data_IF_803514520303
#
_entry.id   IF_803514520303
#
_cell.length_a   1.000
_cell.length_b   1.000
_cell.length_c   1.000
_cell.angle_alpha   90.00
_cell.angle_beta   90.00
_cell.angle_gamma   90.00
#
_symmetry.space_group_name_H-M   'P 1'
#
loop_
_entity.id
_entity.type
_entity.pdbx_description
1 polymer ?
#
# COMPACT_ATOMS: atom_id res chain seq x y z
N UNK A 1 -5.33 5.55 -6.95
CA UNK A 1 -6.03 5.92 -7.80
C UNK A 1 -5.98 7.26 -8.54
N UNK A 2 -5.91 7.18 -10.25
CA UNK A 2 -4.94 7.77 -10.85
C UNK A 2 -6.18 9.20 -11.13
N UNK A 3 -6.08 10.51 -11.83
CA UNK A 3 -6.89 11.19 -12.01
C UNK A 3 -7.79 11.22 -13.17
N UNK A 4 -7.40 10.13 -13.67
CA UNK A 4 -8.09 9.61 -15.19
C UNK A 4 -9.36 8.83 -14.41
N UNK A 5 -9.63 8.22 -13.07
CA UNK A 5 -10.58 7.48 -12.41
C UNK A 5 -9.99 5.81 -12.78
N UNK A 6 -8.74 5.89 -13.42
CA UNK A 6 -8.22 5.10 -13.28
C UNK A 6 -7.26 3.84 -12.05
N UNK A 7 -7.50 2.88 -12.07
CA UNK A 7 -6.80 2.23 -11.03
C UNK A 7 -5.60 1.43 -10.95
N UNK A 8 -4.02 1.47 -10.86
CA UNK A 8 -3.01 0.48 -10.73
C UNK A 8 -2.80 0.03 -9.47
N UNK A 9 -3.41 -1.37 -9.72
CA UNK A 9 -2.42 -2.66 -8.61
C UNK A 9 -1.40 -3.12 -8.91
N UNK A 10 -0.14 -2.04 -8.23
CA UNK A 10 1.01 -3.43 -7.98
C UNK A 10 0.99 -4.15 -7.00
N UNK A 11 1.17 -5.60 -7.98
CA UNK A 11 1.38 -6.47 -6.93
C UNK A 11 3.25 -6.91 -6.65
N UNK A 12 3.39 -6.72 -5.14
CA UNK A 12 4.61 -7.39 -4.42
C UNK A 12 4.58 -8.82 -4.42
N UNK A 13 5.98 -9.19 -4.31
CA UNK A 13 6.43 -10.58 -4.01
C UNK A 13 7.01 -10.51 -2.59
N UNK A 14 6.58 -9.25 -1.99
CA UNK A 14 7.07 -9.59 -0.24
C UNK A 14 6.52 -10.46 0.83
N UNK A 15 5.39 -10.98 0.33
CA UNK A 15 5.46 -12.19 1.57
C UNK A 15 6.10 -12.78 1.07
N UNK A 16 6.38 -13.89 -0.32
CA UNK A 16 7.17 -14.90 -0.61
C UNK A 16 8.65 -14.47 -0.13
N UNK A 17 9.26 -13.64 -0.12
CA UNK A 17 10.58 -13.28 0.66
C UNK A 17 10.44 -13.39 1.84
N UNK A 18 9.41 -12.94 2.67
CA UNK A 18 9.23 -12.99 4.26
C UNK A 18 9.36 -14.47 4.63
N UNK A 19 8.01 -15.20 3.69
CA UNK A 19 7.87 -16.64 4.27
C UNK A 19 9.03 -17.40 3.78
N UNK A 20 9.71 -17.23 2.52
CA UNK A 20 11.18 -17.96 2.40
C UNK A 20 12.35 -17.63 3.49
N UNK A 21 12.31 -16.70 3.89
CA UNK A 21 13.49 -16.62 4.88
C UNK A 21 12.79 -16.70 6.46
N UNK A 22 11.85 -16.86 6.67
CA UNK A 22 11.01 -16.98 8.02
C UNK A 22 11.14 -18.93 7.97
N UNK A 23 11.16 -19.40 7.06
CA UNK A 23 11.24 -21.43 6.68
C UNK A 23 12.84 -20.94 7.36
N UNK A 24 13.75 -20.16 6.64
CA UNK A 24 14.94 -20.40 6.61
C UNK A 24 15.37 -20.05 7.93
N UNK A 25 15.48 -19.60 8.65
CA UNK A 25 15.41 -19.32 10.22
C UNK A 25 14.84 -19.52 11.01
N UNK A 26 13.43 -20.93 10.81
CA UNK A 26 13.11 -21.78 11.35
C UNK A 26 13.94 -23.06 11.58
N UNK A 27 14.52 -23.17 10.28
CA UNK A 27 15.31 -24.73 10.22
C UNK A 27 16.73 -24.41 11.02
N UNK A 28 17.27 -23.12 10.92
CA UNK A 28 18.39 -22.80 10.84
C UNK A 28 18.58 -23.42 12.80
N UNK A 29 17.09 -22.60 13.46
CA UNK A 29 16.70 -22.79 15.26
C UNK A 29 16.65 -23.68 15.41
N UNK A 30 16.20 -24.89 14.59
CA UNK A 30 16.11 -26.49 14.42
C UNK A 30 17.12 -26.87 14.93
N UNK A 31 17.86 -26.92 13.89
CA UNK A 31 19.81 -27.34 13.79
C UNK A 31 20.18 -26.78 14.74
N UNK A 32 20.45 -25.90 15.28
CA UNK A 32 21.21 -25.13 15.84
C UNK A 32 21.06 -24.78 17.21
N UNK A 33 20.80 -25.20 17.96
CA UNK A 33 19.74 -24.39 19.55
C UNK A 33 20.78 -23.34 20.39
N UNK A 34 22.27 -23.30 20.06
CA UNK A 34 23.24 -22.26 20.44
C UNK A 34 24.43 -22.31 19.70
N UNK A 35 25.39 -20.65 19.92
CA UNK A 35 27.01 -21.02 19.32
C UNK A 35 26.40 -20.25 18.28
N UNK A 36 27.95 -19.72 18.11
CA UNK A 36 28.57 -18.87 17.32
C UNK A 36 28.04 -18.93 15.83
N UNK A 37 28.32 -20.41 15.44
CA UNK A 37 27.66 -20.41 13.82
C UNK A 37 25.87 -20.29 13.54
N UNK A 38 25.40 -20.21 14.46
CA UNK A 38 23.27 -20.14 14.64
C UNK A 38 23.56 -18.73 14.44
N UNK A 39 24.57 -18.18 15.45
CA UNK A 39 24.17 -16.16 15.48
C UNK A 39 24.76 -16.00 14.02
N UNK A 40 26.01 -16.44 13.76
CA UNK A 40 26.59 -15.99 11.99
C UNK A 40 25.52 -16.22 10.84
N UNK A 41 24.74 -17.43 11.21
CA UNK A 41 23.49 -17.67 10.09
C UNK A 41 22.21 -16.61 10.24
N UNK A 42 22.09 -16.98 11.35
CA UNK A 42 20.83 -15.66 11.27
C UNK A 42 21.53 -14.51 10.99
N UNK A 43 22.02 -13.99 11.42
CA UNK A 43 22.91 -12.80 10.75
C UNK A 43 23.01 -12.48 9.44
N UNK A 44 23.47 -13.20 8.43
CA UNK A 44 23.62 -13.12 7.01
C UNK A 44 22.15 -13.71 6.48
N UNK A 45 21.54 -14.54 7.01
CA UNK A 45 19.87 -14.20 6.32
C UNK A 45 19.45 -13.18 6.72
N UNK A 46 19.00 -12.85 7.98
CA UNK A 46 18.35 -11.44 8.40
C UNK A 46 19.06 -10.48 7.66
N UNK A 47 20.26 -10.06 7.16
CA UNK A 47 20.82 -9.20 6.24
C UNK A 47 19.85 -9.53 4.80
N UNK A 48 20.25 -10.40 4.29
CA UNK A 48 19.75 -11.07 2.84
C UNK A 48 18.29 -10.29 2.47
N UNK A 49 17.29 -10.96 3.68
CA UNK A 49 16.64 -10.97 3.64
C UNK A 49 15.96 -9.02 3.95
N UNK A 50 16.76 -8.24 4.73
CA UNK A 50 16.77 -7.18 4.62
C UNK A 50 17.59 -6.21 3.18
N UNK A 51 17.98 -6.67 2.94
CA UNK A 51 18.68 -6.07 1.74
C UNK A 51 17.36 -6.48 0.32
N UNK A 52 16.67 -7.32 0.18
CA UNK A 52 16.05 -7.78 -0.52
C UNK A 52 14.58 -7.31 -0.39
N UNK A 53 14.51 -6.66 1.10
CA UNK A 53 12.98 -5.85 1.28
C UNK A 53 13.36 -4.82 0.80
N UNK A 54 14.39 -4.26 1.05
CA UNK A 54 15.00 -2.33 0.80
C UNK A 54 14.92 -2.33 -0.98
N UNK A 55 15.52 -3.29 -1.88
CA UNK A 55 15.85 -3.55 -2.98
C UNK A 55 14.36 -3.30 -3.62
N UNK A 56 13.32 -4.23 -3.12
CA UNK A 56 11.97 -4.07 -3.49
C UNK A 56 10.74 -2.59 -3.31
N UNK A 57 11.28 -1.67 -2.32
CA UNK A 57 10.70 -1.21 -1.70
C UNK A 57 11.08 0.33 -2.50
N UNK A 58 12.65 0.31 -2.74
CA UNK A 58 13.03 1.02 -3.59
C UNK A 58 12.71 1.48 -4.82
N UNK A 59 12.55 0.44 -5.24
CA UNK A 59 11.72 0.05 -6.94
C UNK A 59 10.79 0.55 -6.52
N UNK A 60 9.68 0.07 -5.76
CA UNK A 60 8.09 0.57 -5.57
C UNK A 60 8.13 1.31 -6.08
N UNK A 61 8.88 2.51 -5.22
CA UNK A 61 8.80 3.65 -4.74
C UNK A 61 8.98 4.74 -5.78
N UNK A 62 10.24 4.22 -6.74
CA UNK A 62 10.32 4.54 -8.08
C UNK A 62 8.94 4.90 -9.18
N UNK A 63 8.33 3.42 -9.18
CA UNK A 63 7.03 3.66 -9.43
C UNK A 63 6.17 4.38 -9.90
N UNK A 64 6.06 4.34 -8.24
CA UNK A 64 4.75 5.24 -7.49
C UNK A 64 5.22 6.55 -7.73
N UNK A 65 6.41 7.13 -7.61
CA UNK A 65 6.88 8.99 -7.75
C UNK A 65 7.12 9.04 -9.37
N UNK A 66 7.51 7.83 -10.61
CA UNK A 66 7.15 8.14 -11.50
C UNK A 66 5.74 8.25 -12.09
N UNK A 67 4.76 7.46 -11.98
CA UNK A 67 3.49 7.62 -12.05
C UNK A 67 2.89 8.99 -11.49
N UNK A 68 3.54 9.57 -10.33
CA UNK A 68 3.26 11.30 -9.56
C UNK A 68 3.24 12.40 -10.51
N UNK A 69 4.64 11.76 -10.78
CA UNK A 69 5.32 12.81 -12.24
C UNK A 69 4.15 13.80 -13.18
N UNK A 70 3.56 12.30 -13.36
CA UNK A 70 2.41 12.24 -14.78
C UNK A 70 1.53 13.07 -14.33
N UNK A 71 0.82 13.11 -13.23
CA UNK A 71 0.02 13.19 -12.63
C UNK A 71 -0.42 14.09 -11.65
N UNK A 72 0.80 14.36 -11.00
CA UNK A 72 0.61 16.09 -10.00
C UNK A 72 1.05 15.98 -8.65
N UNK A 73 0.67 14.46 -8.48
CA UNK A 73 1.98 14.26 -6.87
C UNK A 73 0.85 13.11 -5.92
N UNK A 74 1.55 12.79 -4.80
CA UNK A 74 1.46 11.48 -3.68
C UNK A 74 0.47 11.87 -2.60
N UNK A 75 -0.87 11.25 -2.50
CA UNK A 75 -1.65 10.85 -1.11
C UNK A 75 -1.15 9.71 -0.70
N UNK A 76 -0.77 9.83 0.52
CA UNK A 76 -0.34 8.56 1.62
C UNK A 76 -1.32 8.31 2.97
N UNK A 77 -1.84 7.33 3.39
CA UNK A 77 -2.33 7.31 4.62
C UNK A 77 -1.69 7.76 5.46
N UNK A 78 -1.67 8.40 6.36
CA UNK A 78 -1.40 8.83 7.88
C UNK A 78 -1.41 7.78 8.95
N UNK A 79 -0.89 6.26 8.58
CA UNK A 79 -0.47 5.31 9.55
C UNK A 79 -0.12 5.18 10.84
N UNK A 80 0.52 6.70 11.20
CA UNK A 80 1.32 7.60 12.30
C UNK A 80 0.79 6.35 13.78
N UNK A 81 -0.27 6.30 13.99
CA UNK A 81 -0.88 5.71 14.72
C UNK A 81 -1.49 4.58 15.39
N UNK A 82 -1.17 3.52 13.91
CA UNK A 82 -1.66 2.21 13.73
C UNK A 82 -0.88 1.38 14.79
N UNK A 83 0.04 1.69 15.09
CA UNK A 83 0.78 0.82 16.22
C UNK A 83 0.45 1.26 17.87
N UNK A 84 -0.25 2.05 17.97
CA UNK A 84 -0.43 2.55 19.35
C UNK A 84 -1.65 2.42 19.89
N UNK A 85 -3.00 2.48 19.21
CA UNK A 85 -3.95 1.94 19.08
C UNK A 85 -4.86 0.78 18.62
N UNK A 86 -3.78 -0.50 19.15
CA UNK A 86 -4.77 -1.65 18.65
C UNK A 86 -4.44 -2.50 19.04
N UNK A 87 -4.93 -3.35 20.30
CA UNK A 87 -5.08 -4.94 20.78
C UNK A 87 -5.32 -5.51 19.91
N UNK A 88 -3.96 -6.01 18.81
CA UNK A 88 -3.96 -7.17 17.61
C UNK A 88 -3.83 -8.10 18.30
N UNK A 89 -4.33 -9.45 17.83
CA UNK A 89 -3.95 -11.07 17.88
C UNK A 89 -2.01 -11.16 17.85
N UNK A 90 -1.48 -11.98 18.32
CA UNK A 90 -0.04 -12.18 17.89
C UNK A 90 0.29 -12.08 16.68
N UNK A 91 -0.52 -13.21 15.87
CA UNK A 91 -0.66 -13.46 14.64
C UNK A 91 -0.41 -11.71 13.69
N UNK A 92 -1.53 -10.91 14.40
CA UNK A 92 -1.73 -9.76 13.60
C UNK A 92 -0.64 -8.82 13.82
N UNK A 93 -0.09 -8.62 14.69
CA UNK A 93 0.74 -8.08 15.66
C UNK A 93 2.45 -8.36 15.23
N UNK A 94 2.32 -10.01 14.44
CA UNK A 94 3.42 -10.96 13.75
C UNK A 94 3.22 -9.44 12.57
N UNK A 95 2.11 -9.59 11.80
CA UNK A 95 2.11 -9.32 10.34
C UNK A 95 2.45 -7.62 10.40
N UNK A 96 1.59 -6.95 10.97
CA UNK A 96 2.25 -6.09 10.98
C UNK A 96 3.62 -5.14 11.52
N UNK A 97 4.48 -5.93 12.33
CA UNK A 97 5.37 -5.54 12.65
C UNK A 97 6.79 -5.86 11.75
N UNK A 98 6.12 -6.69 10.56
CA UNK A 98 6.74 -7.19 9.97
C UNK A 98 6.69 -6.50 8.59
N UNK A 99 5.83 -5.85 7.98
CA UNK A 99 5.69 -4.84 7.00
C UNK A 99 5.67 -3.29 7.76
N UNK A 100 7.05 -3.11 6.83
CA UNK A 100 7.44 -1.69 7.39
C UNK A 100 6.81 -0.61 6.30
N UNK A 101 5.53 -0.32 6.51
CA UNK A 101 4.96 0.83 5.87
C UNK A 101 5.45 1.93 5.90
N UNK A 102 6.10 2.47 7.06
CA UNK A 102 6.54 3.81 7.25
C UNK A 102 7.99 4.07 6.65
N UNK A 103 8.68 2.60 6.42
CA UNK A 103 10.30 2.55 5.58
C UNK A 103 9.56 2.69 4.05
N UNK A 104 8.46 2.24 3.56
CA UNK A 104 8.06 2.71 2.10
C UNK A 104 7.80 4.16 2.05
N UNK A 105 7.16 4.67 2.71
CA UNK A 105 6.64 5.63 2.97
C UNK A 105 7.74 6.92 3.19
N UNK A 106 8.74 6.74 3.77
CA UNK A 106 9.96 7.57 3.81
C UNK A 106 10.54 7.45 2.72
N UNK A 107 10.65 6.11 1.99
CA UNK A 107 11.27 6.08 1.20
C UNK A 107 10.68 7.21 -0.40
N UNK A 108 8.94 6.81 -0.36
CA UNK A 108 8.66 7.60 -1.29
C UNK A 108 8.73 9.21 -1.20
N UNK A 109 8.39 9.54 0.34
CA UNK A 109 8.59 11.11 0.71
C UNK A 109 10.22 11.59 -0.05
N UNK A 110 11.17 10.91 0.50
CA UNK A 110 12.52 11.63 -0.14
C UNK A 110 12.48 11.85 -1.44
N UNK A 111 12.28 10.48 -2.02
CA UNK A 111 12.29 10.40 -3.64
C UNK A 111 11.33 11.80 -4.36
N UNK A 112 10.20 11.46 -3.66
CA UNK A 112 9.24 12.46 -4.49
C UNK A 112 9.93 13.59 -4.32
N UNK A 113 10.61 14.15 -2.92
CA UNK A 113 11.09 15.64 -2.74
C UNK A 113 12.26 15.76 -3.80
N UNK A 114 13.48 14.59 -3.92
CA UNK A 114 14.09 14.91 -4.98
C UNK A 114 13.65 15.08 -6.52
N UNK A 115 12.91 15.02 -6.23
CA UNK A 115 11.82 15.28 -7.89
C UNK A 115 10.90 16.39 -8.00
N UNK A 116 10.56 17.40 -6.81
CA UNK A 116 9.77 18.33 -6.84
C UNK A 116 8.14 18.11 -6.65
N UNK A 117 8.12 16.35 -6.31
CA UNK A 117 6.82 15.99 -6.53
C UNK A 117 5.73 15.85 -4.63
N UNK A 118 5.06 16.40 -5.19
CA UNK A 118 4.29 16.94 -3.33
C UNK A 118 3.59 15.69 -3.04
N UNK A 119 4.04 15.38 -1.67
CA UNK A 119 3.01 14.26 -0.73
C UNK A 119 2.21 14.99 -0.18
N UNK A 120 1.12 14.57 0.59
CA UNK A 120 0.09 14.56 1.21
C UNK A 120 -0.24 13.56 2.27
N UNK A 121 -0.49 13.61 3.69
CA UNK A 121 -0.59 12.56 4.06
C UNK A 121 -1.98 13.21 4.68
N UNK A 122 -2.91 11.89 4.40
CA UNK A 122 -4.55 11.94 5.09
C UNK A 122 -4.91 10.88 5.88
N UNK A 123 -5.98 11.30 6.69
CA UNK A 123 -6.10 10.32 7.95
C UNK A 123 -6.83 9.72 7.48
N UNK A 124 -6.24 7.85 7.66
CA UNK A 124 -7.51 6.92 7.15
C UNK A 124 -8.40 6.56 7.85
N UNK A 125 -8.67 7.55 8.77
CA UNK A 125 -10.26 7.22 9.39
C UNK A 125 -11.34 7.01 8.29
N UNK A 126 -12.55 6.56 8.52
CA UNK A 126 -13.23 6.42 7.58
C UNK A 126 -13.07 6.07 5.84
N UNK A 127 -11.90 6.14 5.36
CA UNK A 127 -12.03 5.81 4.08
C UNK A 127 -12.20 4.13 3.44
N UNK A 128 -12.84 3.32 4.00
CA UNK A 128 -13.37 2.12 3.64
C UNK A 128 -14.73 2.15 3.92
N UNK A 129 -15.22 2.68 4.70
CA UNK A 129 -16.65 2.65 5.22
C UNK A 129 -17.69 3.30 4.13
N UNK A 130 -17.38 4.60 3.76
CA UNK A 130 -18.13 5.81 3.50
C UNK A 130 -17.99 5.45 1.59
N UNK A 131 -18.93 5.83 1.43
CA UNK A 131 -19.02 5.69 -0.37
C UNK A 131 -18.38 7.25 -1.14
N UNK A 132 -17.55 6.65 -1.68
CA UNK A 132 -17.05 7.45 -2.81
C UNK A 132 -17.61 8.45 -3.71
N UNK A 133 -18.96 8.09 -4.19
CA UNK A 133 -19.65 8.82 -5.13
C UNK A 133 -20.94 9.57 -4.05
N UNK A 134 -21.74 9.12 -2.91
CA UNK A 134 -22.49 9.86 -2.44
C UNK A 134 -22.26 9.88 -0.67
N UNK A 135 -21.49 9.60 -0.06
CA UNK A 135 -21.02 9.75 0.98
C UNK A 135 -21.68 8.81 2.02
N UNK A 136 -22.63 7.99 1.36
CA UNK A 136 -23.96 7.01 2.38
C UNK A 136 -22.60 5.89 2.85
N UNK A 137 -23.07 5.14 3.89
CA UNK A 137 -22.39 4.11 4.06
C UNK A 137 -22.18 2.85 3.64
N UNK A 138 -21.30 1.67 3.53
CA UNK A 138 -20.88 0.86 2.99
C UNK A 138 -21.16 -0.48 3.61
N UNK A 139 -21.45 -0.88 2.65
CA UNK A 139 -22.19 -2.62 3.80
C UNK A 139 -21.27 -3.74 2.99
N UNK A 140 -20.96 -4.85 3.50
CA UNK A 140 -19.84 -6.14 2.72
C UNK A 140 -20.77 -6.55 1.97
N UNK A 141 -19.98 -6.74 0.64
CA UNK A 141 -21.01 -7.46 -0.28
C UNK A 141 -20.41 -9.07 -0.53
N UNK A 142 -19.95 -10.03 0.20
CA UNK A 142 -18.94 -10.67 0.35
C UNK A 142 -17.38 -10.64 1.18
N UNK A 143 -16.58 -11.02 0.45
CA UNK A 143 -15.19 -11.24 1.06
C UNK A 143 -14.44 -9.88 1.08
N UNK A 144 -14.53 -8.88 -0.12
CA UNK A 144 -13.82 -8.10 -0.64
C UNK A 144 -14.64 -6.69 -1.37
N UNK A 145 -15.60 -7.15 -1.57
CA UNK A 145 -16.60 -6.35 -2.60
C UNK A 145 -17.55 -5.44 -1.39
N UNK A 146 -17.51 -3.99 -2.00
CA UNK A 146 -18.35 -2.82 -0.34
C UNK A 146 -19.38 -2.32 -1.73
N UNK A 147 -20.66 -2.48 -0.91
CA UNK A 147 -22.06 -1.98 -1.67
C UNK A 147 -22.68 -1.04 -0.66
N UNK A 148 -23.16 0.17 -1.91
CA UNK A 148 -23.61 1.18 -1.02
C UNK A 148 -25.01 1.00 -1.28
N UNK A 149 -26.06 0.97 -0.44
CA UNK A 149 -27.67 0.86 -0.10
C UNK A 149 -28.36 2.24 -0.68
N UNK A 150 -27.63 3.53 -0.76
CA UNK A 150 -28.16 4.72 -1.59
C UNK A 150 -27.79 5.07 -2.82
N UNK A 151 -26.36 4.46 -3.53
CA UNK A 151 -26.51 4.56 -4.73
C UNK A 151 -26.40 4.22 -5.78
N UNK A 152 -26.58 2.36 -5.04
CA UNK A 152 -25.82 1.26 -5.72
C UNK A 152 -24.43 0.66 -6.12
N UNK A 153 -23.86 1.85 -5.89
CA UNK A 153 -22.59 1.25 -5.93
C UNK A 153 -21.72 0.47 -5.45
N UNK A 154 -20.61 -0.61 -5.86
CA UNK A 154 -20.17 -1.81 -5.81
C UNK A 154 -18.56 -1.52 -5.84
N UNK A 155 -17.57 -1.67 -5.54
CA UNK A 155 -16.64 -1.60 -5.95
C UNK A 155 -15.59 -2.50 -4.93
N UNK A 156 -14.47 -3.15 -5.02
CA UNK A 156 -13.49 -3.94 -4.46
C UNK A 156 -13.16 -2.75 -2.74
N UNK A 157 -12.99 -3.15 -1.16
CA UNK A 157 -12.36 -2.44 -0.80
C UNK A 157 -11.21 -1.02 -0.54
N UNK A 158 -10.12 -2.08 -0.99
CA UNK A 158 -8.93 -1.24 -1.79
C UNK A 158 -8.83 0.14 -2.58
N UNK A 159 -9.96 -0.63 -3.67
CA UNK A 159 -10.14 0.80 -4.21
C UNK A 159 -10.72 1.57 -3.53
N UNK A 160 -12.09 1.55 -3.12
CA UNK A 160 -12.99 2.23 -2.42
C UNK A 160 -11.85 3.18 -1.37
N UNK A 161 -11.21 2.59 -0.51
CA UNK A 161 -10.00 3.07 0.36
C UNK A 161 -8.97 4.33 -0.67
N UNK A 162 -8.76 3.66 -1.56
CA UNK A 162 -7.83 4.76 -2.62
C UNK A 162 -8.46 5.70 -3.30
N UNK A 163 -9.48 5.66 -3.38
CA UNK A 163 -10.44 7.00 -3.99
C UNK A 163 -10.97 7.70 -3.20
N UNK A 164 -11.09 7.51 -1.75
CA UNK A 164 -11.62 8.60 -0.36
C UNK A 164 -10.48 9.01 -0.11
N UNK A 165 -9.27 8.24 -0.02
CA UNK A 165 -7.93 8.70 0.36
C UNK A 165 -7.73 10.39 -0.90
N UNK A 166 -7.43 9.63 -1.91
CA UNK A 166 -7.32 10.53 -2.89
C UNK A 166 -8.62 12.10 -2.47
N UNK A 167 -9.75 11.75 -2.53
CA UNK A 167 -10.65 12.64 -1.88
C UNK A 167 -10.63 13.88 -1.25
N UNK A 168 -9.78 13.12 -0.23
CA UNK A 168 -9.71 13.53 0.64
C UNK A 168 -8.17 14.79 0.59
N UNK A 169 -7.28 14.48 -0.06
CA UNK A 169 -6.21 14.92 -0.72
C UNK A 169 -6.41 15.79 -1.29
N UNK A 170 -6.93 16.09 -2.54
CA UNK A 170 -7.50 17.00 -3.06
C UNK A 170 -8.62 18.30 -2.60
N UNK A 171 -8.94 17.34 -1.03
CA UNK A 171 -9.70 18.65 -0.32
C UNK A 171 -8.44 19.76 0.57
N UNK A 172 -7.46 18.95 0.87
CA UNK A 172 -6.88 19.47 1.58
C UNK A 172 -6.00 20.19 0.73
N UNK A 173 -5.50 20.07 -0.77
CA UNK A 173 -5.25 21.39 -1.30
C UNK A 173 -6.04 22.17 -1.95
N UNK A 174 -7.03 22.38 -1.32
CA UNK A 174 -8.33 23.41 -2.22
C UNK A 174 -8.63 22.88 -3.25
N UNK A 175 -9.15 22.02 -3.62
CA UNK A 175 -9.44 21.24 -5.17
C UNK A 175 -11.42 21.06 -4.53
N UNK A 176 -11.90 21.87 -5.59
CA UNK A 176 -13.06 21.28 -4.68
C UNK A 176 -13.93 19.82 -5.28
N UNK A 177 -14.25 19.59 -4.19
CA UNK A 177 -14.28 17.82 -4.56
C UNK A 177 -16.20 17.27 -4.02
N UNK A 178 -16.47 16.44 -5.00
CA UNK A 178 -18.30 16.27 -4.50
C UNK A 178 -17.95 15.99 -3.20
N UNK A 179 -19.31 16.08 -2.88
CA UNK A 179 -20.82 15.46 -3.37
C UNK A 179 -21.36 16.38 -4.28
N UNK A 180 -20.89 17.65 -5.14
CA UNK A 180 -21.50 18.96 -6.23
C UNK A 180 -21.16 18.93 -7.58
N UNK A 181 -20.35 17.89 -8.18
CA UNK A 181 -20.62 17.57 -9.22
C UNK A 181 -20.71 16.24 -9.73
N UNK A 182 -21.48 16.17 -11.06
CA UNK A 182 -22.04 15.18 -11.93
C UNK A 182 -21.13 14.01 -11.47
N UNK A 183 -21.82 13.19 -11.42
CA UNK A 183 -21.49 11.76 -11.26
C UNK A 183 -20.05 11.04 -12.62
N UNK A 184 -19.11 10.62 -12.20
CA UNK A 184 -17.90 10.75 -13.37
C UNK A 184 -18.50 9.55 -14.06
N UNK A 185 -18.80 9.69 -15.90
CA UNK A 185 -19.23 8.71 -16.13
C UNK A 185 -18.88 6.98 -15.92
N UNK A 186 -19.96 6.45 -15.65
CA UNK A 186 -19.62 5.09 -15.59
C UNK A 186 -18.95 3.95 -16.58
N UNK A 187 -17.95 4.26 -17.27
CA UNK A 187 -17.06 3.73 -17.54
C UNK A 187 -16.94 1.65 -17.19
N UNK A 188 -16.77 1.33 -17.48
CA UNK A 188 -16.44 0.09 -17.05
C UNK A 188 -15.12 0.20 -16.13
N UNK A 189 -15.19 -0.06 -14.79
CA UNK A 189 -13.62 -0.01 -14.22
C UNK A 189 -12.95 -0.88 -14.67
N UNK A 190 -11.95 -1.13 -14.63
CA UNK A 190 -10.82 -1.83 -14.91
C UNK A 190 -9.48 -1.85 -14.57
N UNK A 191 -9.17 -2.38 -13.03
CA UNK A 191 -8.16 -2.27 -12.38
C UNK A 191 -7.14 -2.81 -13.40
N UNK A 192 -5.91 -1.54 -13.74
CA UNK A 192 -4.68 -2.11 -14.13
C UNK A 192 -3.78 -2.61 -13.52
N UNK A 193 -3.43 -4.22 -14.03
CA UNK A 193 -2.17 -4.80 -13.13
C UNK A 193 -0.85 -4.65 -12.78
N UNK A 194 -0.19 -4.17 -12.19
CA UNK A 194 1.56 -4.57 -12.64
C UNK A 194 2.27 -5.36 -11.35
N UNK A 195 3.20 -6.19 -11.77
CA UNK A 195 3.92 -6.80 -11.20
C UNK A 195 5.03 -5.75 -10.94
N UNK A 196 6.00 -6.15 -9.64
CA UNK A 196 7.24 -5.36 -9.57
C UNK A 196 8.47 -6.18 -10.43
N UNK A 197 7.95 -7.62 -10.39
CA UNK A 197 9.05 -8.45 -10.80
C UNK A 197 9.21 -8.63 -12.26
N UNK A 198 8.35 -8.13 -13.13
CA UNK A 198 8.15 -7.79 -14.54
C UNK A 198 9.39 -6.88 -14.87
N UNK A 199 9.69 -5.77 -14.29
CA UNK A 199 10.43 -4.79 -14.67
C UNK A 199 12.07 -5.17 -14.64
N UNK A 200 12.41 -6.42 -14.35
CA UNK A 200 13.48 -7.23 -15.07
C UNK A 200 13.43 -7.67 -16.86
N UNK A 201 13.29 -6.93 -17.47
CA UNK A 201 13.64 -7.37 -18.63
C UNK A 201 13.47 -5.54 -19.66
N UNK A 202 14.15 -4.79 -19.08
CA UNK A 202 14.82 -3.79 -20.03
C UNK A 202 16.28 -3.61 -19.65
N UNK A 203 16.99 -4.02 -20.69
CA UNK A 203 18.29 -4.00 -21.17
C UNK A 203 18.89 -5.28 -22.21
N UNK A 204 18.50 -5.00 -22.98
CA UNK A 204 19.30 -5.84 -24.15
C UNK A 204 20.20 -4.37 -24.56
#
# INVERSE_FOLDING_TARGET
SLPDGEFVQIITHEREIRTGYFVKRRKIQKKLRTGKRRRELLEKFGERERNRLNDLYHKLANKIVELAEKYGGIALEDLTEIRNSIRYSAEMNGRLHRWSFRKLQSIIEYKAKLKGVKVVFVNPAHTSSLCPVCGGKLSPNGCRVLKCSNCGFKADRDVVGSWNIRLKALKMWGVTVPPESQPMKMGGWKPTRYEINTLHTING
#
